data_IF_909621484074
#
_entry.id   IF_909621484074
#
_cell.length_a   1.000
_cell.length_b   1.000
_cell.length_c   1.000
_cell.angle_alpha   90.00
_cell.angle_beta   90.00
_cell.angle_gamma   90.00
#
_symmetry.space_group_name_H-M   'P 1'
#
loop_
_entity.id
_entity.type
_entity.pdbx_description
1 polymer ?
#
# COMPACT_ATOMS: atom_id res chain seq x y z
N UNK A 1 71.56 23.86 21.11
CA UNK A 1 70.59 24.08 21.37
C UNK A 1 69.61 23.58 21.91
N UNK A 2 68.87 23.06 23.20
CA UNK A 2 68.07 22.92 23.80
C UNK A 2 66.71 22.98 23.43
N UNK A 3 65.59 22.07 23.28
CA UNK A 3 64.09 21.65 23.67
C UNK A 3 63.30 22.98 23.88
N UNK A 4 62.13 22.36 23.21
CA UNK A 4 60.84 23.17 23.46
C UNK A 4 59.84 23.08 22.67
N UNK A 5 58.62 21.97 22.98
CA UNK A 5 57.21 22.07 22.38
C UNK A 5 56.31 21.26 21.64
N UNK A 6 56.39 20.32 22.76
CA UNK A 6 55.12 19.20 22.61
C UNK A 6 53.67 19.23 22.62
N UNK A 7 53.10 18.82 21.52
CA UNK A 7 51.81 18.72 21.67
C UNK A 7 51.19 19.41 20.65
N UNK A 8 50.27 18.92 19.12
CA UNK A 8 49.36 19.29 18.56
C UNK A 8 49.26 18.46 17.68
N UNK A 9 48.32 17.39 18.15
CA UNK A 9 47.11 16.82 16.93
C UNK A 9 47.46 15.23 16.45
N UNK A 10 46.88 14.28 17.04
CA UNK A 10 47.17 13.07 16.26
C UNK A 10 45.70 13.44 15.06
N UNK A 11 46.21 13.11 13.82
CA UNK A 11 45.23 13.55 12.51
C UNK A 11 45.86 11.73 11.56
N UNK A 12 45.58 10.56 12.21
CA UNK A 12 45.60 9.41 11.44
C UNK A 12 44.52 8.57 11.71
N UNK A 13 43.21 8.74 11.44
CA UNK A 13 42.13 7.60 10.94
C UNK A 13 41.50 8.01 9.90
N UNK A 14 42.67 7.06 8.48
CA UNK A 14 41.72 6.53 7.19
C UNK A 14 41.39 5.08 7.44
N UNK A 15 40.27 5.62 7.64
CA UNK A 15 39.33 4.24 7.43
C UNK A 15 38.06 4.42 6.06
N UNK A 16 38.24 3.77 5.40
CA UNK A 16 37.06 3.77 4.23
C UNK A 16 35.52 3.66 4.54
N UNK A 17 34.52 4.44 4.32
CA UNK A 17 33.75 4.25 4.31
C UNK A 17 33.00 3.90 3.39
N UNK A 18 32.80 2.21 3.08
CA UNK A 18 32.12 1.45 2.39
C UNK A 18 30.54 1.95 2.80
N UNK A 19 29.90 3.07 2.04
CA UNK A 19 28.71 3.22 1.66
C UNK A 19 27.99 1.91 1.14
N UNK A 20 27.47 1.06 2.21
CA UNK A 20 26.56 0.06 2.24
C UNK A 20 24.90 0.79 1.72
N UNK A 21 24.37 0.94 0.53
CA UNK A 21 23.45 1.08 0.29
C UNK A 21 22.75 -0.10 0.35
N UNK A 22 22.01 0.36 1.81
CA UNK A 22 21.20 -0.80 1.99
C UNK A 22 19.83 -0.20 1.19
N UNK A 23 19.14 -1.08 -0.21
CA UNK A 23 18.34 -0.87 -0.24
C UNK A 23 16.99 -1.24 0.48
N UNK A 24 16.50 -0.49 1.28
CA UNK A 24 15.23 -0.45 2.40
C UNK A 24 14.41 -1.35 1.34
N UNK A 25 13.78 -1.97 1.51
CA UNK A 25 12.68 -2.98 0.28
C UNK A 25 11.28 -1.21 0.00
N UNK A 26 11.37 -0.94 -1.43
CA UNK A 26 10.02 0.19 -1.27
C UNK A 26 8.94 -0.19 -1.35
N UNK A 27 8.57 -0.83 -0.15
CA UNK A 27 7.20 -1.09 0.10
C UNK A 27 6.09 0.30 0.07
N UNK A 28 6.49 1.29 0.26
CA UNK A 28 5.69 2.38 0.06
C UNK A 28 5.12 2.88 -0.86
N UNK A 29 6.63 3.10 -1.39
CA UNK A 29 5.84 3.09 -2.99
C UNK A 29 4.48 2.79 -4.10
N UNK A 30 5.04 1.41 -3.73
CA UNK A 30 3.86 0.37 -4.14
C UNK A 30 2.59 0.93 -3.54
N UNK A 31 2.42 0.68 -2.34
CA UNK A 31 1.02 1.41 -1.37
C UNK A 31 0.31 2.95 -2.51
N UNK A 32 1.16 3.38 -2.52
CA UNK A 32 0.80 5.13 -2.88
C UNK A 32 0.43 5.16 -4.14
N UNK A 33 1.05 4.23 -5.01
CA UNK A 33 0.54 3.85 -6.88
C UNK A 33 -0.31 3.38 -6.42
N UNK A 34 -1.03 2.04 -6.14
CA UNK A 34 -2.20 1.44 -5.95
C UNK A 34 -3.29 2.24 -5.60
N UNK A 35 -3.30 2.91 -4.73
CA UNK A 35 -4.38 4.03 -3.90
C UNK A 35 -4.68 4.92 -4.90
N UNK A 36 -3.86 5.68 -5.64
CA UNK A 36 -3.44 6.68 -6.81
C UNK A 36 -4.16 5.47 -7.97
N UNK A 37 -3.95 4.68 -8.48
CA UNK A 37 -4.52 4.04 -9.97
C UNK A 37 -5.37 3.33 -9.13
N UNK A 38 -6.24 3.29 -7.88
CA UNK A 38 -7.75 2.85 -7.76
C UNK A 38 -8.83 3.77 -7.53
N UNK A 39 -8.53 4.95 -6.77
CA UNK A 39 -9.21 6.39 -6.74
C UNK A 39 -9.27 6.64 -7.92
N UNK A 40 -8.38 7.20 -9.11
CA UNK A 40 -8.28 7.21 -10.35
C UNK A 40 -9.41 6.61 -11.44
N UNK A 41 -9.27 5.14 -11.07
CA UNK A 41 -10.21 4.20 -11.58
C UNK A 41 -11.68 4.39 -11.21
N UNK A 42 -11.60 4.72 -9.84
CA UNK A 42 -13.04 4.92 -9.69
C UNK A 42 -13.96 6.11 -9.77
N UNK A 43 -12.93 7.16 -9.77
CA UNK A 43 -13.77 8.33 -10.40
C UNK A 43 -13.54 8.60 -11.67
N UNK A 44 -13.21 7.73 -12.72
CA UNK A 44 -13.12 7.67 -14.08
C UNK A 44 -14.55 6.96 -14.14
N UNK A 45 -15.30 6.04 -13.10
CA UNK A 45 -16.51 5.21 -13.18
C UNK A 45 -17.97 6.40 -12.51
N UNK A 46 -17.10 7.15 -12.09
CA UNK A 46 -18.03 7.99 -11.09
C UNK A 46 -18.49 7.71 -9.80
N UNK A 47 -17.45 6.72 -9.57
CA UNK A 47 -18.04 6.33 -8.17
C UNK A 47 -16.98 7.32 -6.85
N UNK A 48 -17.57 7.95 -5.43
CA UNK A 48 -16.97 8.26 -4.62
C UNK A 48 -17.71 8.60 -3.78
N UNK A 49 -16.58 7.41 -2.44
CA UNK A 49 -17.56 7.37 -1.26
C UNK A 49 -17.44 8.47 0.00
N UNK A 50 -16.97 9.64 -0.70
CA UNK A 50 -16.31 11.19 0.70
C UNK A 50 -15.24 11.21 -0.15
N UNK A 51 -14.00 10.88 -1.49
CA UNK A 51 -12.92 11.33 -1.70
C UNK A 51 -12.09 9.65 -1.66
N UNK A 52 -10.85 10.22 -2.17
CA UNK A 52 -9.91 9.26 -2.06
C UNK A 52 -9.45 8.43 -0.82
N UNK A 53 -9.28 9.08 -0.07
CA UNK A 53 -8.65 8.53 1.26
C UNK A 53 -10.05 7.47 1.99
N UNK A 54 -11.12 7.88 1.54
CA UNK A 54 -12.46 7.24 1.99
C UNK A 54 -12.63 5.86 1.44
N UNK A 55 -12.55 5.92 0.00
CA UNK A 55 -12.52 4.76 -1.03
C UNK A 55 -11.35 3.90 -0.43
N UNK A 56 -10.23 4.29 -0.68
CA UNK A 56 -9.21 3.76 -0.34
C UNK A 56 -8.88 2.48 1.40
N UNK A 57 -9.70 3.13 2.07
CA UNK A 57 -10.33 2.88 3.81
C UNK A 57 -11.22 2.14 3.38
N UNK A 58 -12.50 2.28 2.60
CA UNK A 58 -13.40 1.00 1.98
C UNK A 58 -13.23 -0.05 1.54
N UNK A 59 -12.31 0.25 0.52
CA UNK A 59 -11.81 -0.81 0.35
C UNK A 59 -10.81 -1.87 0.68
N UNK A 60 -9.86 -1.15 1.77
CA UNK A 60 -9.39 -1.81 2.99
C UNK A 60 -10.28 -2.81 3.93
N UNK A 61 -11.34 -2.45 4.48
CA UNK A 61 -12.18 -2.87 5.48
C UNK A 61 -12.72 -3.74 4.76
N UNK A 62 -13.26 -3.79 3.59
CA UNK A 62 -14.13 -5.23 2.79
C UNK A 62 -13.10 -6.05 2.46
N UNK A 63 -11.70 -5.67 2.22
CA UNK A 63 -11.20 -6.91 2.28
C UNK A 63 -10.95 -7.84 3.73
N UNK A 64 -11.02 -6.69 4.77
CA UNK A 64 -11.00 -7.46 6.41
C UNK A 64 -12.29 -8.31 6.54
N UNK A 65 -13.49 -8.01 6.23
CA UNK A 65 -14.54 -7.89 6.08
C UNK A 65 -14.50 -9.65 5.44
N UNK A 66 -14.71 -9.38 3.77
CA UNK A 66 -14.43 -11.05 3.06
C UNK A 66 -13.45 -12.49 3.37
N UNK A 67 -12.21 -11.76 4.70
CA UNK A 67 -11.32 -12.23 5.32
C UNK A 67 -11.82 -12.65 6.57
N UNK A 68 -13.03 -12.11 7.39
CA UNK A 68 -13.52 -12.56 8.21
C UNK A 68 -15.16 -13.13 7.92
N UNK A 69 -15.19 -13.37 6.59
CA UNK A 69 -16.37 -14.53 5.93
C UNK A 69 -17.52 -13.96 5.68
N UNK A 70 -17.38 -12.57 5.64
CA UNK A 70 -18.75 -11.82 4.84
C UNK A 70 -18.74 -11.90 2.90
N UNK A 71 -19.95 -11.82 2.76
CA UNK A 71 -19.63 -12.04 1.27
C UNK A 71 -20.08 -10.73 0.56
N UNK A 72 -19.36 -11.31 -0.56
CA UNK A 72 -19.35 -9.41 -1.55
C UNK A 72 -20.67 -9.36 -1.67
N UNK A 73 -21.79 -10.04 -1.55
CA UNK A 73 -23.04 -9.47 -1.70
C UNK A 73 -23.22 -8.62 -0.85
N UNK A 74 -22.91 -8.93 0.61
CA UNK A 74 -23.71 -8.33 1.66
C UNK A 74 -22.62 -6.69 1.82
N UNK A 75 -21.35 -7.06 1.59
CA UNK A 75 -20.41 -5.96 1.13
C UNK A 75 -21.31 -4.84 -0.69
N UNK A 76 -22.22 -4.78 -1.60
CA UNK A 76 -22.98 -4.67 -2.41
C UNK A 76 -24.07 -4.10 -1.81
N UNK A 77 -24.97 -5.17 -1.01
CA UNK A 77 -25.90 -4.63 -0.23
C UNK A 77 -25.76 -3.66 0.60
N UNK A 78 -24.68 -2.75 1.17
CA UNK A 78 -24.55 -2.14 2.50
C UNK A 78 -24.05 -0.61 1.28
N UNK A 79 -22.97 -1.11 0.34
CA UNK A 79 -22.79 0.02 -0.71
C UNK A 79 -24.46 0.63 -1.16
N UNK A 80 -24.67 -0.04 -1.57
CA UNK A 80 -26.51 0.61 -2.18
C UNK A 80 -27.38 0.57 -1.06
N UNK A 81 -27.65 0.14 -0.29
CA UNK A 81 -28.25 0.16 0.88
C UNK A 81 -27.89 1.98 1.40
N UNK A 82 -27.22 2.47 1.64
CA UNK A 82 -26.56 3.98 1.74
C UNK A 82 -27.05 4.57 0.74
N UNK A 83 -27.35 4.44 -0.28
CA UNK A 83 -27.57 5.31 -1.50
C UNK A 83 -26.45 5.74 -1.86
N UNK A 84 -24.93 5.33 -1.33
CA UNK A 84 -23.83 5.91 -1.80
C UNK A 84 -23.39 5.68 -3.40
N UNK A 85 -23.81 4.52 -3.46
CA UNK A 85 -23.43 3.73 -5.60
C UNK A 85 -24.09 3.22 -5.86
N UNK A 86 -25.03 3.49 -6.86
CA UNK A 86 -25.70 2.04 -7.79
C UNK A 86 -24.97 0.44 -7.59
N UNK A 87 -26.08 -0.32 -8.04
CA UNK A 87 -25.79 -1.57 -8.08
C UNK A 87 -24.51 -2.09 -8.77
N UNK A 88 -24.71 -1.09 -9.75
CA UNK A 88 -23.62 -1.96 -11.01
C UNK A 88 -22.09 -1.02 -10.44
N UNK A 89 -21.92 0.23 -9.73
CA UNK A 89 -20.80 0.73 -9.09
C UNK A 89 -20.35 0.23 -7.95
N UNK A 90 -21.52 -0.23 -6.86
CA UNK A 90 -21.46 -1.11 -5.79
C UNK A 90 -20.35 -2.35 -6.42
N UNK A 91 -21.12 -3.44 -7.59
CA UNK A 91 -20.02 -4.56 -7.81
C UNK A 91 -18.69 -4.17 -8.49
N UNK A 92 -18.91 -2.90 -9.69
CA UNK A 92 -17.44 -2.49 -9.92
C UNK A 92 -16.39 -2.48 -8.58
N UNK A 93 -17.15 -1.38 -7.88
CA UNK A 93 -16.27 -1.18 -6.30
C UNK A 93 -15.37 -2.33 -6.23
N UNK A 94 -16.69 -3.37 -5.47
CA UNK A 94 -16.19 -4.65 -4.92
C UNK A 94 -15.05 -5.16 -5.51
N UNK A 95 -15.27 -5.33 -6.63
CA UNK A 95 -13.92 -6.65 -7.73
C UNK A 95 -12.82 -5.24 -7.79
N UNK A 96 -12.83 -4.54 -8.22
CA UNK A 96 -11.53 -3.75 -8.07
C UNK A 96 -11.05 -3.72 -6.81
N UNK A 97 -11.83 -3.22 -5.52
CA UNK A 97 -11.53 -3.38 -4.24
C UNK A 97 -10.40 -5.11 -3.79
N UNK A 98 -11.26 -5.78 -4.31
CA UNK A 98 -10.70 -6.82 -4.41
C UNK A 98 -9.34 -7.69 -4.73
N UNK A 99 -9.12 -6.72 -6.23
CA UNK A 99 -8.17 -7.00 -6.89
C UNK A 99 -6.52 -6.50 -6.23
N UNK A 100 -7.17 -5.28 -5.68
CA UNK A 100 -5.90 -4.25 -5.58
C UNK A 100 -5.53 -4.54 -3.82
N UNK A 101 -6.52 -4.98 -3.29
CA UNK A 101 -6.69 -4.90 -1.35
C UNK A 101 -6.95 -6.53 -0.91
N UNK A 102 -7.18 -7.30 -1.62
CA UNK A 102 -7.37 -8.32 -1.42
C UNK A 102 -6.17 -9.42 -2.06
N UNK A 103 -5.29 -9.48 -1.50
CA UNK A 103 -4.00 -10.85 -2.21
C UNK A 103 -4.46 -12.39 -1.74
N UNK A 104 -4.88 -12.18 -0.11
CA UNK A 104 -5.60 -13.48 -0.08
C UNK A 104 -6.64 -14.40 -1.08
N UNK A 105 -7.46 -13.33 -1.48
CA UNK A 105 -8.75 -13.45 -2.14
C UNK A 105 -8.19 -13.59 -3.90
N UNK A 106 -7.14 -12.93 -4.03
CA UNK A 106 -6.16 -13.69 -5.19
C UNK A 106 -4.61 -14.05 -5.62
N UNK A 107 -4.93 -15.22 -5.24
CA UNK A 107 -3.65 -15.80 -4.80
C UNK A 107 -2.89 -15.50 -6.20
N UNK A 108 -1.60 -15.32 -5.47
CA UNK A 108 -0.49 -15.61 -6.67
C UNK A 108 -0.35 -16.84 -7.09
N UNK A 109 -0.50 -17.36 -8.63
CA UNK A 109 -0.70 -18.44 -9.17
C UNK A 109 0.73 -19.25 -8.51
N UNK A 110 0.14 -19.82 -7.59
CA UNK A 110 1.24 -20.52 -6.32
C UNK A 110 2.04 -21.58 -7.29
N UNK A 111 2.72 -21.61 -8.04
CA UNK A 111 3.81 -22.97 -8.59
C UNK A 111 3.94 -23.99 -7.66
N UNK A 112 3.27 -24.67 -7.17
CA UNK A 112 3.16 -25.93 -6.51
C UNK A 112 4.58 -26.65 -6.66
N UNK A 113 5.71 -26.43 -5.66
CA UNK A 113 6.82 -26.78 -6.21
C UNK A 113 6.64 -28.03 -5.71
N UNK A 114 6.47 -29.39 -6.02
CA UNK A 114 6.58 -30.60 -5.32
C UNK A 114 7.82 -30.79 -4.66
#
# INVERSE_FOLDING_TARGET
MMQHGMARKVSACALGALATLMLAPSTVARADQTDQDFTSYLQAHGVDLGGPAMDVKAAQMMCKDLNAGYSQKDEIDQLTGSHRLNEAQAQMFVAAATADYCPAKHPPSKPSSS
#
